data_IF_816902359703
#
_entry.id   IF_816902359703
#
_cell.length_a   1.000
_cell.length_b   1.000
_cell.length_c   1.000
_cell.angle_alpha   90.00
_cell.angle_beta   90.00
_cell.angle_gamma   90.00
#
_symmetry.space_group_name_H-M   'P 1'
#
loop_
_entity.id
_entity.type
_entity.pdbx_description
1 polymer ?
#
# COMPACT_ATOMS: atom_id res chain seq x y z
N UNK A 1 -71.02 35.92 -29.27
CA UNK A 1 -70.38 34.70 -28.18
C UNK A 1 -70.23 33.95 -29.32
N UNK A 2 -68.70 33.60 -29.31
CA UNK A 2 -68.00 32.76 -29.72
C UNK A 2 -66.26 32.62 -29.23
N UNK A 3 -65.77 32.20 -28.38
CA UNK A 3 -64.33 32.37 -27.66
C UNK A 3 -63.60 31.36 -29.13
N UNK A 4 -62.45 31.99 -29.75
CA UNK A 4 -61.43 31.17 -29.96
C UNK A 4 -60.58 30.30 -28.84
N UNK A 5 -60.99 29.50 -29.00
CA UNK A 5 -60.19 28.23 -28.19
C UNK A 5 -58.64 27.56 -29.16
N UNK A 6 -57.77 27.68 -28.13
CA UNK A 6 -56.17 27.71 -28.94
C UNK A 6 -56.20 25.86 -28.63
N UNK A 7 -56.16 25.75 -29.89
CA UNK A 7 -55.64 24.00 -30.18
C UNK A 7 -54.31 23.80 -29.17
N UNK A 8 -54.50 23.28 -28.21
CA UNK A 8 -53.66 22.12 -27.25
C UNK A 8 -52.76 21.32 -28.46
N UNK A 9 -51.40 21.16 -28.41
CA UNK A 9 -50.56 20.12 -29.06
C UNK A 9 -50.57 18.56 -28.24
N UNK A 10 -51.03 17.72 -29.09
CA UNK A 10 -51.40 16.02 -28.76
C UNK A 10 -50.34 15.83 -27.82
N UNK A 11 -50.70 15.12 -26.32
CA UNK A 11 -49.62 14.42 -25.81
C UNK A 11 -48.63 13.81 -26.56
N UNK A 12 -47.10 13.98 -26.52
CA UNK A 12 -46.09 12.91 -26.84
C UNK A 12 -46.36 11.63 -26.44
N UNK A 13 -46.04 10.61 -27.53
CA UNK A 13 -45.99 9.24 -26.51
C UNK A 13 -45.49 9.17 -25.34
N UNK A 14 -45.18 8.44 -23.92
CA UNK A 14 -44.36 8.21 -23.29
C UNK A 14 -42.49 7.66 -23.87
N UNK A 15 -41.90 8.37 -23.10
CA UNK A 15 -40.66 7.20 -23.82
C UNK A 15 -40.05 5.47 -23.38
N UNK A 16 -40.21 4.90 -24.83
CA UNK A 16 -40.47 3.62 -24.48
C UNK A 16 -39.42 3.04 -22.80
N UNK A 17 -39.65 1.92 -21.99
CA UNK A 17 -38.98 2.04 -21.00
C UNK A 17 -37.59 1.75 -21.00
N UNK A 18 -36.35 2.05 -20.13
CA UNK A 18 -34.82 2.00 -20.51
C UNK A 18 -35.17 0.34 -20.77
N UNK A 19 -34.08 -0.04 -21.39
CA UNK A 19 -34.01 -1.41 -21.74
C UNK A 19 -33.86 -1.63 -20.28
N UNK A 20 -34.47 -3.41 -20.15
CA UNK A 20 -34.32 -3.96 -18.41
C UNK A 20 -32.63 -4.23 -18.96
N UNK A 21 -31.59 -3.30 -18.89
CA UNK A 21 -29.93 -3.35 -18.63
C UNK A 21 -30.05 -3.81 -17.15
N UNK A 22 -29.29 -5.05 -16.73
CA UNK A 22 -28.94 -5.42 -15.35
C UNK A 22 -28.37 -4.39 -14.65
N UNK A 23 -29.28 -3.28 -13.80
CA UNK A 23 -28.37 -2.25 -13.15
C UNK A 23 -28.62 -2.91 -11.82
N UNK A 24 -28.01 -4.49 -11.76
CA UNK A 24 -27.75 -5.43 -10.20
C UNK A 24 -26.37 -5.36 -10.52
N UNK A 25 -25.90 -5.60 -11.99
CA UNK A 25 -23.74 -5.85 -12.10
C UNK A 25 -23.39 -4.94 -11.70
N UNK A 26 -23.43 -3.89 -12.03
CA UNK A 26 -22.50 -2.55 -11.83
C UNK A 26 -22.50 -2.13 -10.23
N UNK A 27 -23.77 -2.15 -9.48
CA UNK A 27 -23.88 -1.85 -8.18
C UNK A 27 -23.50 -3.34 -7.18
N UNK A 28 -23.26 -4.05 -7.82
CA UNK A 28 -22.39 -4.86 -7.04
C UNK A 28 -21.01 -5.33 -7.07
N UNK A 29 -20.49 -4.73 -8.43
CA UNK A 29 -19.13 -4.98 -8.89
C UNK A 29 -18.38 -3.70 -7.77
N UNK A 30 -19.00 -2.42 -8.18
CA UNK A 30 -19.05 -1.12 -7.17
C UNK A 30 -18.83 -1.64 -5.53
N UNK A 31 -19.80 -2.26 -4.85
CA UNK A 31 -19.97 -2.17 -3.93
C UNK A 31 -19.04 -3.43 -3.00
N UNK A 32 -18.31 -4.72 -3.95
CA UNK A 32 -17.38 -5.59 -3.98
C UNK A 32 -16.18 -5.23 -4.39
N UNK A 33 -15.97 -3.83 -4.97
CA UNK A 33 -14.61 -3.21 -4.81
C UNK A 33 -14.59 -2.27 -3.98
N UNK A 34 -15.67 -1.67 -3.16
CA UNK A 34 -15.15 -1.00 -1.84
C UNK A 34 -15.44 -2.35 -0.08
N UNK A 35 -15.38 -3.46 -0.95
CA UNK A 35 -15.50 -4.24 0.32
C UNK A 35 -14.22 -5.03 0.28
N UNK A 36 -12.99 -5.11 -0.73
CA UNK A 36 -11.74 -4.85 -1.67
C UNK A 36 -10.73 -3.96 -0.57
N UNK A 37 -11.68 -2.93 -1.16
CA UNK A 37 -10.94 -1.08 -0.24
C UNK A 37 -11.06 -0.99 1.41
N UNK A 38 -12.08 -1.81 1.98
CA UNK A 38 -12.67 -1.59 3.65
C UNK A 38 -11.71 -3.32 3.81
N UNK A 39 -10.74 -3.02 4.61
CA UNK A 39 -10.14 -3.43 5.61
C UNK A 39 -10.67 -4.83 6.43
N UNK A 40 -9.63 -5.72 6.08
CA UNK A 40 -9.56 -7.38 6.74
C UNK A 40 -10.36 -7.74 7.85
N UNK A 41 -10.93 -6.83 8.21
CA UNK A 41 -10.98 -7.37 9.70
C UNK A 41 -12.71 -8.48 9.60
N UNK A 42 -12.40 -9.00 11.07
CA UNK A 42 -13.33 -10.31 11.38
C UNK A 42 -14.92 -10.00 10.97
N UNK A 43 -15.26 -8.93 10.42
CA UNK A 43 -16.64 -7.93 10.15
C UNK A 43 -17.11 -8.94 8.76
N UNK A 44 -15.61 -8.81 7.96
CA UNK A 44 -15.85 -9.28 6.51
C UNK A 44 -16.25 -10.55 6.48
N UNK A 45 -15.78 -11.44 7.03
CA UNK A 45 -15.16 -12.64 7.17
C UNK A 45 -17.23 -13.19 8.05
N UNK A 46 -17.56 -12.85 8.82
CA UNK A 46 -18.56 -13.53 9.26
C UNK A 46 -19.69 -12.83 8.05
N UNK A 47 -19.70 -11.27 7.57
CA UNK A 47 -20.38 -11.12 6.69
C UNK A 47 -20.64 -12.02 5.34
N UNK A 48 -19.34 -12.69 4.74
CA UNK A 48 -18.91 -13.62 3.83
C UNK A 48 -19.75 -15.16 4.38
N UNK A 49 -19.76 -15.29 5.57
CA UNK A 49 -20.03 -16.42 6.06
C UNK A 49 -21.61 -16.57 5.93
N UNK A 50 -22.08 -15.77 6.13
CA UNK A 50 -23.34 -15.72 6.31
C UNK A 50 -24.25 -15.76 4.76
N UNK A 51 -23.50 -14.82 3.97
CA UNK A 51 -23.76 -14.72 2.22
C UNK A 51 -23.68 -16.82 2.02
N UNK A 52 -22.36 -17.05 2.35
CA UNK A 52 -21.86 -18.60 1.81
C UNK A 52 -23.27 -19.62 2.33
N UNK A 53 -23.75 -19.30 4.03
CA UNK A 53 -24.75 -20.14 3.89
C UNK A 53 -26.08 -20.11 3.88
N UNK A 54 -26.22 -18.29 3.51
CA UNK A 54 -27.68 -17.86 2.66
C UNK A 54 -27.78 -18.60 0.88
N UNK A 55 -26.60 -18.54 0.15
CA UNK A 55 -26.23 -19.26 -1.11
C UNK A 55 -26.62 -20.41 -0.97
N UNK A 56 -26.15 -21.27 0.15
CA UNK A 56 -26.43 -22.71 -0.05
C UNK A 56 -27.82 -22.98 0.53
N UNK A 57 -28.59 -22.37 1.65
CA UNK A 57 -29.90 -22.61 1.90
C UNK A 57 -30.30 -22.18 0.41
N UNK A 58 -30.37 -21.68 -0.50
CA UNK A 58 -31.67 -21.05 -1.81
C UNK A 58 -30.84 -22.58 -2.65
N UNK A 59 -29.83 -23.20 -2.84
CA UNK A 59 -29.67 -24.35 -3.85
C UNK A 59 -30.33 -25.79 -2.96
N UNK A 60 -30.76 -25.70 -1.93
CA UNK A 60 -31.36 -26.76 -1.29
C UNK A 60 -32.86 -26.58 -1.67
N UNK A 61 -33.54 -25.79 -2.44
CA UNK A 61 -34.88 -25.51 -2.47
C UNK A 61 -35.23 -25.61 -3.85
N UNK A 62 -33.80 -25.73 -4.99
CA UNK A 62 -34.40 -25.69 -6.50
C UNK A 62 -33.89 -27.13 -7.70
N UNK A 63 -35.14 -28.10 -7.10
CA UNK A 63 -35.13 -28.88 -8.18
C UNK A 63 -36.61 -29.03 -9.05
N UNK A 64 -36.45 -28.03 -10.25
CA UNK A 64 -37.29 -28.37 -10.83
C UNK A 64 -37.39 -27.40 -12.73
N UNK A 65 -36.75 -27.47 -13.29
CA UNK A 65 -36.95 -26.84 -14.62
C UNK A 65 -36.22 -26.03 -15.54
N UNK A 66 -35.93 -26.49 -16.93
CA UNK A 66 -35.71 -25.60 -17.93
C UNK A 66 -34.25 -24.40 -18.01
N UNK A 67 -33.88 -24.62 -18.63
CA UNK A 67 -32.63 -23.71 -19.13
C UNK A 67 -32.48 -21.92 -19.17
N UNK A 68 -32.35 -21.43 -18.21
CA UNK A 68 -32.66 -20.06 -17.89
C UNK A 68 -31.21 -19.76 -17.66
N UNK A 69 -30.95 -18.27 -18.45
CA UNK A 69 -30.21 -17.49 -18.42
C UNK A 69 -29.46 -17.29 -16.87
N UNK A 70 -30.41 -17.47 -15.66
CA UNK A 70 -29.85 -16.98 -14.20
C UNK A 70 -29.41 -18.37 -14.00
N UNK A 71 -29.24 -19.45 -14.26
CA UNK A 71 -28.55 -20.90 -13.82
C UNK A 71 -27.18 -20.31 -14.67
N UNK A 72 -26.69 -20.15 -16.01
CA UNK A 72 -25.33 -19.14 -16.26
C UNK A 72 -24.82 -18.80 -15.48
N UNK A 73 -25.74 -17.82 -15.44
CA UNK A 73 -25.19 -16.44 -13.77
C UNK A 73 -24.70 -17.50 -12.85
N UNK A 74 -25.44 -18.10 -12.43
CA UNK A 74 -25.20 -18.94 -10.68
C UNK A 74 -24.10 -20.09 -11.11
N UNK A 75 -24.02 -20.17 -12.18
CA UNK A 75 -22.93 -21.27 -12.66
C UNK A 75 -21.66 -20.58 -12.81
N UNK A 76 -21.53 -19.34 -13.22
CA UNK A 76 -20.24 -18.67 -13.17
C UNK A 76 -20.04 -18.07 -11.99
N UNK A 77 -21.32 -17.61 -11.47
CA UNK A 77 -20.71 -17.26 -10.02
C UNK A 77 -20.38 -18.26 -9.07
N UNK A 78 -20.77 -19.56 -9.11
CA UNK A 78 -20.43 -20.67 -8.42
C UNK A 78 -19.15 -20.93 -8.97
N UNK A 79 -18.48 -20.76 -10.00
CA UNK A 79 -17.38 -21.08 -10.43
C UNK A 79 -16.86 -19.98 -10.17
N UNK A 80 -16.95 -18.50 -10.17
CA UNK A 80 -15.95 -17.63 -9.50
C UNK A 80 -15.88 -18.26 -7.82
N UNK A 81 -17.12 -18.18 -7.62
CA UNK A 81 -17.08 -18.81 -6.08
C UNK A 81 -16.03 -20.32 -5.08
N UNK A 82 -16.10 -21.08 -6.36
CA UNK A 82 -15.04 -21.91 -6.22
C UNK A 82 -13.60 -21.83 -6.48
N UNK A 83 -13.53 -21.33 -7.55
CA UNK A 83 -11.92 -20.08 -7.66
C UNK A 83 -11.59 -19.66 -6.85
N UNK A 84 -12.29 -18.32 -5.80
CA UNK A 84 -12.27 -17.72 -5.09
C UNK A 84 -12.07 -18.79 -3.49
N UNK A 85 -13.14 -19.93 -3.10
CA UNK A 85 -12.85 -20.49 -2.50
C UNK A 85 -11.69 -21.57 -2.42
N UNK A 86 -11.08 -21.97 -3.99
CA UNK A 86 -9.74 -22.83 -3.90
C UNK A 86 -8.66 -21.97 -3.91
N UNK A 87 -8.99 -20.41 -3.98
CA UNK A 87 -7.79 -19.84 -3.43
C UNK A 87 -7.99 -19.53 -2.01
N UNK A 88 -8.74 -19.83 -1.39
CA UNK A 88 -9.41 -20.07 0.00
C UNK A 88 -9.35 -21.17 1.18
N UNK A 89 -9.07 -22.17 0.27
CA UNK A 89 -9.09 -24.21 0.55
C UNK A 89 -7.89 -23.95 1.51
N UNK A 90 -8.56 -24.70 2.19
CA UNK A 90 -8.39 -24.99 4.08
C UNK A 90 -6.59 -24.27 3.90
N UNK A 91 -6.52 -22.87 4.86
CA UNK A 91 -5.04 -22.95 5.38
C UNK A 91 -4.49 -24.06 5.78
N UNK A 92 -3.78 -24.31 5.21
CA UNK A 92 -2.65 -25.24 6.05
C UNK A 92 -2.22 -24.61 7.40
N UNK A 93 -2.81 -25.57 7.98
CA UNK A 93 -2.30 -24.96 9.71
C UNK A 93 -1.07 -24.89 10.07
N UNK A 94 -0.40 -25.95 9.55
CA UNK A 94 1.33 -25.85 9.45
C UNK A 94 1.48 -24.48 9.20
N UNK A 95 1.28 -24.13 7.57
CA UNK A 95 2.12 -23.15 7.19
C UNK A 95 0.98 -21.48 8.12
N UNK A 96 0.07 -21.70 8.57
CA UNK A 96 -0.75 -20.26 9.11
C UNK A 96 0.13 -20.72 10.48
N UNK A 97 0.68 -21.05 11.13
CA UNK A 97 1.27 -21.69 12.23
C UNK A 97 2.52 -21.05 11.84
N UNK A 98 3.39 -21.51 11.08
CA UNK A 98 4.76 -20.75 10.57
C UNK A 98 4.57 -19.65 10.40
N UNK A 99 3.45 -18.71 9.64
CA UNK A 99 3.82 -17.43 9.61
C UNK A 99 3.26 -16.64 10.50
N UNK A 100 2.28 -16.97 11.63
CA UNK A 100 2.57 -16.46 13.23
C UNK A 100 3.59 -16.76 13.82
N UNK A 101 4.38 -17.70 13.77
CA UNK A 101 5.76 -17.64 14.52
C UNK A 101 7.06 -16.87 13.76
N UNK A 102 6.76 -16.62 12.10
CA UNK A 102 7.58 -15.88 11.61
C UNK A 102 7.49 -14.30 12.13
N UNK A 103 5.88 -13.85 12.12
CA UNK A 103 5.26 -12.75 12.44
C UNK A 103 5.96 -11.96 13.96
N UNK A 104 5.21 -13.53 14.80
CA UNK A 104 5.97 -13.32 16.59
C UNK A 104 7.84 -12.81 16.51
N UNK A 105 8.53 -13.27 15.69
CA UNK A 105 9.99 -13.58 15.75
C UNK A 105 10.15 -12.28 15.23
N UNK A 106 9.68 -11.63 13.75
CA UNK A 106 9.77 -10.23 13.31
C UNK A 106 9.63 -9.66 14.75
N UNK A 107 8.50 -9.15 15.01
CA UNK A 107 8.44 -8.76 15.92
C UNK A 107 8.99 -8.65 17.29
N UNK A 108 9.48 -9.53 17.86
CA UNK A 108 10.40 -9.53 18.52
C UNK A 108 12.10 -9.12 18.43
N UNK A 109 12.04 -9.57 16.95
CA UNK A 109 14.15 -9.20 16.76
C UNK A 109 13.71 -7.35 17.04
N UNK A 110 12.57 -6.48 16.23
CA UNK A 110 12.71 -5.57 15.98
C UNK A 110 12.11 -4.56 17.31
N UNK A 111 11.57 -5.06 18.38
CA UNK A 111 11.44 -4.55 19.90
C UNK A 111 12.38 -4.43 20.02
N UNK A 112 13.58 -5.97 20.15
CA UNK A 112 14.98 -5.56 20.69
C UNK A 112 16.04 -4.72 19.78
N UNK A 113 15.95 -4.97 18.79
CA UNK A 113 16.99 -3.39 18.04
C UNK A 113 16.46 -2.06 18.28
N UNK A 114 15.36 -1.79 18.52
CA UNK A 114 14.64 -0.53 18.65
C UNK A 114 14.99 -0.71 20.32
N UNK A 115 14.61 -1.11 21.26
CA UNK A 115 14.98 -0.78 22.65
C UNK A 115 16.74 -0.38 22.84
N UNK A 116 17.57 -1.51 22.30
CA UNK A 116 18.85 -1.37 21.90
C UNK A 116 19.76 0.42 21.81
N UNK A 117 18.48 0.75 20.99
CA UNK A 117 18.61 2.27 20.54
C UNK A 117 18.23 3.08 21.02
N UNK A 118 16.83 2.93 21.97
CA UNK A 118 16.12 3.85 22.88
C UNK A 118 14.92 4.73 21.51
N UNK A 119 14.40 3.95 20.40
CA UNK A 119 13.52 3.70 19.40
C UNK A 119 11.96 3.41 19.75
N UNK A 120 11.23 3.60 19.43
CA UNK A 120 9.60 2.85 19.59
C UNK A 120 9.17 3.47 17.97
N UNK A 121 8.42 2.09 17.64
CA UNK A 121 7.77 2.27 16.27
C UNK A 121 6.77 3.43 16.19
N UNK A 122 6.73 4.40 15.96
CA UNK A 122 5.35 5.35 14.92
C UNK A 122 4.49 4.83 13.38
N UNK A 123 3.65 3.95 14.43
CA UNK A 123 2.52 3.27 13.13
C UNK A 123 2.12 4.45 11.64
N UNK A 124 2.58 4.20 10.94
CA UNK A 124 2.29 4.44 9.54
C UNK A 124 0.92 3.72 8.46
N UNK A 125 -0.12 4.61 8.14
CA UNK A 125 -0.56 3.70 7.36
C UNK A 125 -0.48 2.57 6.39
N UNK A 126 -0.91 1.67 6.54
CA UNK A 126 -0.13 0.61 5.59
C UNK A 126 -1.06 0.61 4.53
N UNK A 127 -0.70 1.94 3.66
CA UNK A 127 -1.22 1.81 1.84
C UNK A 127 0.32 1.74 1.13
N UNK A 128 0.00 1.99 -0.29
CA UNK A 128 1.04 2.10 -1.29
C UNK A 128 1.96 3.58 -0.57
N UNK A 129 1.93 4.35 0.24
CA UNK A 129 2.24 5.39 0.62
C UNK A 129 3.52 5.56 1.72
N UNK A 130 3.52 4.17 1.98
CA UNK A 130 4.08 4.10 4.08
C UNK A 130 5.75 4.62 4.07
N UNK A 131 5.97 4.12 2.62
CA UNK A 131 7.57 4.25 2.96
C UNK A 131 7.73 6.25 3.27
N UNK A 132 7.42 6.59 2.08
CA UNK A 132 6.98 7.89 1.75
C UNK A 132 6.49 8.49 2.71
N UNK A 133 5.45 8.19 3.63
CA UNK A 133 4.98 8.61 4.91
C UNK A 133 6.21 8.44 5.75
N UNK A 134 6.65 7.27 6.23
CA UNK A 134 7.51 6.90 7.08
C UNK A 134 9.08 7.88 7.13
N UNK A 135 8.97 8.43 5.94
CA UNK A 135 10.65 9.19 5.84
C UNK A 135 10.19 10.70 6.11
N UNK A 136 8.69 11.23 5.61
CA UNK A 136 8.03 12.33 5.80
C UNK A 136 8.15 12.68 6.99
N UNK A 137 7.16 11.95 7.86
CA UNK A 137 7.41 12.23 9.59
C UNK A 137 8.30 11.88 10.07
N UNK A 138 10.23 11.46 9.82
CA UNK A 138 11.70 11.64 10.11
C UNK A 138 11.49 13.28 9.64
N UNK A 139 12.03 13.42 8.04
CA UNK A 139 12.29 14.38 8.38
C UNK A 139 11.43 15.83 8.64
N UNK A 140 9.94 15.61 9.10
CA UNK A 140 9.92 16.81 10.27
C UNK A 140 10.09 16.85 11.22
N UNK A 141 10.47 15.78 12.27
CA UNK A 141 10.82 15.70 13.29
C UNK A 141 12.08 16.01 13.06
N UNK A 142 12.97 15.74 12.45
CA UNK A 142 14.66 16.19 12.25
C UNK A 142 14.55 18.40 11.85
N UNK A 143 13.15 18.55 11.50
CA UNK A 143 13.16 19.81 11.20
C UNK A 143 13.75 20.52 9.63
N UNK A 144 13.82 19.22 8.41
CA UNK A 144 14.08 19.31 7.26
C UNK A 144 13.05 19.46 6.39
N UNK A 145 11.80 19.11 6.83
CA UNK A 145 10.85 19.58 6.15
C UNK A 145 9.61 20.20 7.12
N UNK A 146 9.11 21.58 6.81
CA UNK A 146 7.80 21.83 7.90
C UNK A 146 6.68 21.02 7.70
N UNK A 147 5.83 20.88 9.21
CA UNK A 147 4.84 19.90 9.06
C UNK A 147 3.79 19.94 8.22
N UNK A 148 3.61 21.11 7.29
CA UNK A 148 2.14 21.30 6.21
C UNK A 148 3.35 20.56 4.99
N UNK A 149 4.26 20.62 5.02
CA UNK A 149 5.09 19.74 3.51
C UNK A 149 5.74 18.37 3.84
N UNK A 150 5.61 17.90 4.81
CA UNK A 150 6.07 16.79 5.85
C UNK A 150 4.68 15.96 5.07
N UNK A 151 4.73 15.23 4.05
CA UNK A 151 3.82 14.41 3.43
C UNK A 151 4.11 13.58 2.21
N UNK A 152 3.63 12.78 2.11
CA UNK A 152 4.43 11.07 0.95
C UNK A 152 4.40 12.21 -0.49
N UNK A 153 3.63 12.78 -1.30
CA UNK A 153 3.65 13.53 -1.79
C UNK A 153 4.85 14.40 -2.23
N UNK A 154 4.87 15.29 -1.21
CA UNK A 154 6.82 16.11 -1.00
C UNK A 154 7.59 14.97 -1.01
N UNK A 155 7.78 13.74 -0.46
CA UNK A 155 8.72 12.90 -0.67
C UNK A 155 9.06 12.12 -1.85
N UNK A 156 7.72 11.51 -2.17
CA UNK A 156 7.81 11.21 -3.57
C UNK A 156 8.29 11.66 -4.24
N UNK A 157 8.07 12.86 -4.73
CA UNK A 157 8.29 14.45 -5.71
C UNK A 157 9.95 14.09 -5.92
N UNK A 158 10.37 14.24 -4.31
CA UNK A 158 12.00 14.32 -4.52
C UNK A 158 12.72 13.11 -4.68
N UNK A 159 11.96 12.25 -4.23
CA UNK A 159 12.42 10.68 -4.84
C UNK A 159 12.40 10.85 -6.51
N UNK A 160 11.15 10.77 -7.05
CA UNK A 160 11.38 10.78 -8.09
C UNK A 160 12.42 11.65 -9.02
N UNK A 161 12.17 13.16 -8.62
CA UNK A 161 13.09 13.85 -9.41
C UNK A 161 14.74 13.76 -9.21
N UNK A 162 14.95 13.47 -7.66
CA UNK A 162 16.57 13.24 -7.72
C UNK A 162 16.91 11.74 -8.97
N UNK A 163 16.27 10.64 -8.52
CA UNK A 163 16.40 9.30 -9.52
C UNK A 163 16.61 10.07 -11.23
N UNK A 164 15.60 10.69 -11.24
CA UNK A 164 15.42 11.84 -13.26
C UNK A 164 16.61 12.15 -12.93
N UNK A 165 16.96 13.38 -12.42
CA UNK A 165 18.32 14.04 -12.44
C UNK A 165 19.55 13.37 -12.50
N UNK A 166 19.48 11.89 -12.16
CA UNK A 166 21.03 11.28 -11.92
C UNK A 166 20.58 9.77 -12.24
N UNK A 167 19.86 9.82 -13.71
CA UNK A 167 19.65 8.43 -14.14
C UNK A 167 20.99 6.80 -14.17
N UNK A 168 22.00 7.67 -14.70
CA UNK A 168 23.52 6.46 -14.23
C UNK A 168 23.57 5.57 -12.97
N UNK A 169 22.69 6.71 -11.98
CA UNK A 169 22.97 6.05 -10.59
C UNK A 169 22.04 5.11 -10.40
N UNK A 170 20.89 5.12 -10.98
CA UNK A 170 20.12 4.14 -10.59
C UNK A 170 19.50 3.16 -11.15
N UNK A 171 19.27 3.21 -12.69
CA UNK A 171 19.32 2.44 -14.29
C UNK A 171 19.56 1.39 -14.10
N UNK A 172 21.06 1.21 -14.00
CA UNK A 172 21.88 -0.33 -13.78
C UNK A 172 21.45 -1.27 -13.13
N UNK A 173 20.87 -0.85 -11.81
CA UNK A 173 20.55 -1.90 -11.32
C UNK A 173 18.70 -2.16 -11.06
N UNK A 174 17.99 -1.13 -11.91
CA UNK A 174 16.57 -1.51 -11.82
C UNK A 174 15.96 -2.12 -13.19
N UNK A 175 15.13 -3.82 -12.77
CA UNK A 175 14.60 -4.85 -13.29
C UNK A 175 13.60 -3.91 -14.82
N UNK A 176 13.66 -4.71 -16.02
CA UNK A 176 12.15 -4.16 -16.82
C UNK A 176 11.23 -3.88 -16.11
N UNK A 177 10.61 -3.41 -16.12
CA UNK A 177 9.15 -3.04 -16.28
C UNK A 177 8.17 -4.64 -16.27
N UNK A 178 8.38 -4.98 -18.07
CA UNK A 178 7.41 -6.38 -18.45
C UNK A 178 8.77 -7.34 -17.70
N UNK A 179 9.74 -7.85 -16.89
CA UNK A 179 10.74 -8.64 -16.76
C UNK A 179 11.88 -8.96 -17.70
N UNK A 180 12.45 -9.72 -17.62
CA UNK A 180 13.67 -10.29 -18.35
C UNK A 180 13.62 -10.15 -19.86
N UNK A 181 12.40 -11.03 -20.12
CA UNK A 181 12.25 -11.33 -21.56
C UNK A 181 11.03 -9.90 -21.71
N UNK A 182 10.78 -9.56 -21.48
CA UNK A 182 9.64 -7.83 -21.83
C UNK A 182 9.96 -7.11 -22.97
N UNK A 183 8.89 -6.50 -23.55
CA UNK A 183 9.38 -5.63 -24.94
C UNK A 183 9.96 -4.62 -24.52
N UNK A 184 10.99 -4.50 -24.79
CA UNK A 184 11.85 -3.06 -24.80
C UNK A 184 12.70 -3.18 -23.64
N UNK A 185 12.99 -4.52 -22.96
CA UNK A 185 13.95 -4.89 -22.12
C UNK A 185 15.16 -4.42 -22.65
N UNK A 186 16.25 -4.44 -21.66
CA UNK A 186 17.98 -4.26 -22.60
C UNK A 186 18.05 -5.87 -22.49
N UNK A 187 19.21 -6.43 -23.65
CA UNK A 187 19.53 -8.02 -23.42
C UNK A 187 19.99 -8.74 -21.89
N UNK A 188 20.22 -7.75 -21.36
CA UNK A 188 20.07 -8.18 -19.97
C UNK A 188 18.97 -8.01 -18.77
N UNK A 189 17.89 -7.13 -19.20
CA UNK A 189 16.77 -8.05 -18.56
C UNK A 189 16.20 -6.27 -17.43
N UNK A 190 17.15 -5.49 -17.96
CA UNK A 190 17.38 -4.22 -17.13
C UNK A 190 16.43 -2.84 -17.91
N UNK A 191 16.10 -1.86 -17.28
CA UNK A 191 15.11 -1.20 -17.89
C UNK A 191 16.02 0.08 -18.98
N UNK A 192 15.52 0.73 -19.66
CA UNK A 192 15.61 1.12 -21.06
C UNK A 192 15.37 3.07 -20.48
N UNK A 193 15.90 3.68 -20.90
CA UNK A 193 16.31 5.19 -20.59
C UNK A 193 14.38 5.72 -20.51
N UNK A 194 13.66 5.38 -21.17
CA UNK A 194 12.23 5.28 -21.79
C UNK A 194 11.51 4.62 -20.52
N UNK A 195 11.71 3.58 -20.46
CA UNK A 195 10.86 2.82 -19.18
C UNK A 195 11.23 3.90 -17.78
N UNK A 196 12.64 3.87 -17.78
CA UNK A 196 12.77 4.90 -16.51
C UNK A 196 12.04 5.70 -15.99
N UNK A 197 11.67 6.72 -17.36
CA UNK A 197 11.59 8.20 -17.68
C UNK A 197 9.64 7.78 -16.88
N UNK A 198 9.53 6.73 -17.15
CA UNK A 198 8.11 6.32 -17.09
C UNK A 198 7.75 5.64 -15.19
N UNK A 199 8.87 4.79 -15.27
CA UNK A 199 9.14 4.77 -14.02
C UNK A 199 9.14 5.40 -12.67
N UNK A 200 9.92 6.81 -12.63
CA UNK A 200 10.20 8.07 -12.17
C UNK A 200 8.74 8.56 -12.49
N UNK A 201 8.00 8.66 -13.57
CA UNK A 201 6.33 9.35 -13.23
C UNK A 201 5.65 8.48 -12.52
N UNK A 202 5.75 7.18 -12.03
CA UNK A 202 4.95 6.34 -11.70
C UNK A 202 5.09 6.45 -9.75
N UNK A 203 6.33 6.33 -10.01
CA UNK A 203 6.76 6.88 -8.41
C UNK A 203 6.10 8.26 -7.85
N UNK A 204 6.25 8.90 -8.61
CA UNK A 204 6.01 10.40 -8.62
C UNK A 204 4.12 10.64 -8.15
N UNK A 205 3.36 9.82 -8.95
CA UNK A 205 2.17 10.33 -9.21
C UNK A 205 1.04 9.21 -8.89
N UNK A 206 1.06 7.96 -8.22
CA UNK A 206 0.78 7.33 -7.91
C UNK A 206 1.06 6.02 -6.35
N UNK A 207 0.27 5.20 -6.15
CA UNK A 207 0.46 4.34 -4.55
C UNK A 207 1.23 3.65 -4.69
N UNK A 208 2.16 3.56 -6.17
CA UNK A 208 3.42 2.58 -6.36
C UNK A 208 4.16 2.35 -5.46
N UNK A 209 4.24 1.01 -4.66
CA UNK A 209 5.26 0.80 -3.53
C UNK A 209 7.29 1.22 -3.87
N UNK A 210 7.44 2.41 -2.75
CA UNK A 210 8.62 2.68 -3.04
C UNK A 210 10.08 1.44 -2.50
N UNK A 211 10.83 1.51 -2.55
CA UNK A 211 12.18 0.70 -2.02
C UNK A 211 12.78 1.05 -1.89
N UNK A 212 14.32 -0.08 -1.80
CA UNK A 212 16.04 0.64 -2.10
C UNK A 212 15.96 1.87 -3.11
N UNK A 213 15.79 2.21 -4.02
CA UNK A 213 16.20 3.21 -5.42
C UNK A 213 15.51 4.69 -4.75
N UNK A 214 14.18 4.56 -4.32
CA UNK A 214 13.46 5.31 -3.45
C UNK A 214 14.38 6.35 -1.77
N UNK A 215 14.91 5.26 -1.56
CA UNK A 215 15.50 5.43 -0.29
C UNK A 215 17.06 6.01 -0.47
N UNK A 216 17.74 5.35 -1.50
CA UNK A 216 19.15 6.05 -1.27
C UNK A 216 18.75 7.19 -2.18
N UNK A 217 17.77 7.89 -3.44
CA UNK A 217 17.25 8.83 -3.85
C UNK A 217 17.11 9.96 -3.04
N UNK A 218 16.51 9.83 -1.52
CA UNK A 218 15.97 10.25 -0.43
C UNK A 218 16.91 10.77 0.32
N UNK A 219 17.67 9.75 0.49
CA UNK A 219 18.81 10.10 1.36
C UNK A 219 19.55 11.15 0.48
N UNK A 220 19.86 11.22 -0.71
CA UNK A 220 21.05 11.44 -1.15
C UNK A 220 20.45 13.26 -1.64
N UNK A 221 19.20 13.16 -1.99
CA UNK A 221 18.00 14.40 -2.17
C UNK A 221 18.32 15.15 -0.71
N UNK A 222 17.94 14.85 0.48
CA UNK A 222 17.69 15.35 2.13
C UNK A 222 18.87 15.54 2.21
N UNK A 223 20.39 15.19 1.73
CA UNK A 223 21.66 15.03 1.99
C UNK A 223 21.60 14.62 3.66
N UNK A 224 20.96 13.58 3.89
CA UNK A 224 20.82 13.15 5.22
C UNK A 224 20.48 11.37 5.28
N UNK A 225 21.75 11.15 6.52
CA UNK A 225 21.43 9.71 6.23
C UNK A 225 19.81 8.81 6.63
N UNK A 226 20.10 7.64 6.01
CA UNK A 226 18.06 7.19 6.44
C UNK A 226 18.98 5.46 7.10
N UNK A 227 18.32 4.95 7.86
CA UNK A 227 18.69 4.13 8.42
C UNK A 227 17.43 3.06 8.71
N UNK A 228 17.19 1.61 7.92
CA UNK A 228 16.38 0.90 7.82
C UNK A 228 16.54 0.07 9.09
N UNK A 229 15.42 -0.50 10.51
CA UNK A 229 15.56 -1.41 10.90
C UNK A 229 14.52 -2.46 10.53
N UNK A 230 15.35 -3.41 10.11
CA UNK A 230 14.33 -4.82 9.50
C UNK A 230 15.31 -6.28 10.97
N UNK A 231 14.10 -7.06 10.46
CA UNK A 231 14.22 -8.58 11.31
C UNK A 231 14.90 -9.21 10.35
N UNK A 232 15.44 -9.14 9.24
CA UNK A 232 16.92 -9.89 8.82
C UNK A 232 17.88 -8.88 9.13
N UNK A 233 19.14 -10.30 8.72
CA UNK A 233 20.67 -9.39 9.03
C UNK A 233 20.95 -9.30 7.62
N UNK A 234 22.07 -8.02 7.53
CA UNK A 234 21.99 -7.00 8.99
C UNK A 234 20.45 -6.15 9.33
N UNK A 235 20.33 -6.38 10.32
CA UNK A 235 19.56 -5.66 11.12
C UNK A 235 18.82 -4.16 11.08
N UNK A 236 20.30 -3.47 10.41
CA UNK A 236 20.04 -1.97 10.08
C UNK A 236 21.01 -2.14 8.71
N UNK A 237 20.10 -1.46 7.72
CA UNK A 237 20.82 -1.14 6.80
C UNK A 237 20.78 0.28 6.32
N UNK A 238 22.14 0.93 6.46
CA UNK A 238 22.69 2.43 5.97
C UNK A 238 22.55 2.70 4.60
N UNK A 239 21.71 4.06 4.91
CA UNK A 239 22.06 4.53 3.23
C UNK A 239 22.34 6.00 3.50
N UNK A 240 23.78 6.39 3.00
CA UNK A 240 24.43 7.31 3.49
C UNK A 240 24.60 8.09 1.83
N UNK A 241 24.43 9.55 1.98
CA UNK A 241 25.08 10.14 1.23
C UNK A 241 25.99 10.11 0.47
N UNK A 242 26.94 10.86 -0.14
CA UNK A 242 28.30 10.97 -0.64
C UNK A 242 29.39 11.74 0.64
N UNK A 243 30.09 11.54 1.22
CA UNK A 243 30.89 12.06 2.05
C UNK A 243 30.21 12.60 3.22
N UNK A 244 29.09 11.41 3.75
CA UNK A 244 28.60 11.41 5.17
C UNK A 244 28.80 10.23 5.61
N UNK A 245 29.67 10.29 6.54
CA UNK A 245 29.09 8.99 7.78
C UNK A 245 28.44 9.46 9.06
N UNK A 246 27.58 8.44 9.20
CA UNK A 246 26.82 8.54 10.56
C UNK A 246 26.67 7.05 11.45
N UNK A 247 26.23 6.95 12.33
CA UNK A 247 26.24 5.85 13.49
C UNK A 247 24.41 5.87 13.67
N UNK A 248 23.72 4.85 14.23
CA UNK A 248 22.53 4.65 14.46
C UNK A 248 22.01 5.98 15.37
N UNK A 249 22.72 5.86 16.23
CA UNK A 249 22.69 6.76 17.67
C UNK A 249 23.00 8.58 17.17
N UNK A 250 23.37 8.67 16.15
CA UNK A 250 23.49 10.27 15.67
C UNK A 250 21.94 10.62 15.76
N UNK A 251 21.78 12.28 16.08
CA UNK A 251 20.97 13.03 16.46
C UNK A 251 20.47 13.33 15.12
N UNK A 252 20.96 13.46 13.90
CA UNK A 252 20.56 13.81 12.34
C UNK A 252 20.39 12.73 11.63
N UNK A 253 20.02 11.78 12.03
CA UNK A 253 19.73 10.68 11.19
C UNK A 253 18.04 10.19 10.74
N UNK A 254 17.74 10.04 9.73
CA UNK A 254 16.34 9.32 9.48
C UNK A 254 16.41 7.71 10.16
N UNK A 255 15.34 7.56 10.54
CA UNK A 255 14.95 6.31 11.13
C UNK A 255 13.53 5.69 10.94
N UNK A 256 13.42 4.33 10.13
CA UNK A 256 12.75 3.95 9.45
C UNK A 256 12.74 2.37 9.98
N UNK A 257 11.66 1.52 9.87
CA UNK A 257 11.26 0.45 10.05
C UNK A 257 10.75 -0.39 9.13
N UNK A 258 10.92 -1.34 8.34
CA UNK A 258 10.63 -2.40 7.60
C UNK A 258 10.16 -4.22 7.99
N UNK A 259 9.25 -3.99 7.04
CA UNK A 259 8.37 -5.48 8.31
C UNK A 259 7.82 -5.88 6.97
N UNK A 260 8.09 -7.13 6.88
CA UNK A 260 8.02 -8.36 5.37
C UNK A 260 6.86 -9.15 6.03
N UNK A 261 6.23 -9.16 7.13
CA UNK A 261 5.07 -10.78 7.61
C UNK A 261 4.61 -10.04 8.40
N UNK A 262 4.55 -8.88 9.04
CA UNK A 262 4.28 -8.14 9.79
C UNK A 262 2.72 -7.63 9.60
N UNK A 263 2.28 -7.27 8.52
CA UNK A 263 0.85 -6.42 7.68
C UNK A 263 0.25 -7.41 6.67
N UNK A 264 -0.89 -7.65 6.92
CA UNK A 264 -1.30 -9.01 6.35
C UNK A 264 -1.23 -8.66 4.21
N UNK A 265 -1.12 -7.35 4.01
CA UNK A 265 -1.04 -7.00 2.79
C UNK A 265 0.28 -7.13 1.65
N UNK A 266 1.80 -7.49 3.00
CA UNK A 266 3.33 -7.83 2.79
C UNK A 266 3.99 -6.65 3.48
N UNK A 267 4.64 -6.54 2.69
CA UNK A 267 5.84 -5.34 2.77
C UNK A 267 5.21 -3.90 3.53
N UNK A 268 5.66 -3.57 4.73
CA UNK A 268 5.36 -2.43 4.75
C UNK A 268 6.41 -1.44 5.74
N UNK A 269 6.05 -0.06 5.99
CA UNK A 269 7.58 0.82 6.40
C UNK A 269 6.47 1.80 7.75
N UNK A 270 7.27 1.99 8.73
CA UNK A 270 6.88 2.48 9.89
C UNK A 270 8.41 3.59 10.18
N UNK A 271 7.70 4.84 10.66
CA UNK A 271 8.56 5.80 11.19
C UNK A 271 8.99 5.18 12.89
N UNK A 272 10.58 5.81 13.38
CA UNK A 272 11.08 4.83 14.67
C UNK A 272 11.58 6.56 14.72
N UNK A 273 10.58 6.81 16.20
CA UNK A 273 11.19 7.87 17.28
C UNK A 273 11.42 7.40 18.30
N UNK A 274 11.88 8.62 19.38
CA UNK A 274 12.85 8.66 20.01
C UNK A 274 12.03 8.12 21.62
N UNK A 275 12.32 7.10 21.95
CA UNK A 275 11.38 6.91 23.41
C UNK A 275 11.67 8.14 23.85
N UNK A 276 10.34 8.44 24.61
CA UNK A 276 9.73 9.21 25.80
C UNK A 276 10.72 9.20 26.98
N UNK A 277 11.45 8.53 27.54
CA UNK A 277 12.11 8.34 28.58
C UNK A 277 13.40 9.19 28.24
N UNK A 278 14.06 8.84 26.96
CA UNK A 278 15.14 9.44 26.58
C UNK A 278 15.00 10.92 26.21
N UNK A 279 13.98 11.45 26.14
CA UNK A 279 13.54 13.03 26.14
C UNK A 279 14.00 13.64 27.21
N UNK A 280 13.95 12.93 28.02
CA UNK A 280 13.61 13.52 29.45
C UNK A 280 15.30 13.90 29.90
N UNK A 281 15.77 12.82 29.62
CA UNK A 281 17.39 13.10 29.98
C UNK A 281 18.51 13.81 29.09
N UNK A 282 17.94 14.24 27.63
CA UNK A 282 18.81 15.17 26.86
C UNK A 282 17.91 16.92 27.38
N UNK A 283 16.74 17.11 27.60
CA UNK A 283 16.37 17.92 28.06
C UNK A 283 16.86 18.70 29.56
N UNK A 284 17.21 17.61 30.26
CA UNK A 284 18.26 17.76 31.77
C UNK A 284 19.64 18.22 31.79
N UNK A 285 20.22 17.44 30.85
CA UNK A 285 21.44 17.70 30.08
C UNK A 285 21.81 19.41 29.66
N UNK A 286 21.09 19.92 28.83
CA UNK A 286 20.68 21.06 28.06
C UNK A 286 20.56 22.36 29.00
N UNK A 287 19.67 21.90 29.75
CA UNK A 287 19.31 23.02 31.42
C UNK A 287 21.03 22.95 31.97
N UNK A 288 21.31 21.93 32.58
CA UNK A 288 22.77 21.80 33.51
C UNK A 288 23.69 22.66 32.44
N UNK A 289 23.70 22.19 31.52
CA UNK A 289 24.97 23.31 30.43
C UNK A 289 24.99 24.85 30.75
N UNK A 290 23.44 25.34 30.55
CA UNK A 290 23.44 26.33 31.18
C UNK A 290 23.17 27.22 32.29
N UNK A 291 23.47 26.57 33.49
CA UNK A 291 23.57 26.43 34.79
C UNK A 291 24.73 26.57 35.08
#
# INVERSE_FOLDING_TARGET
MAKKSKKSPSPLPPPPPPPAGDVGDDLVDDLWAELDDRNGDASVKREASVVLQQVTMVQAQQSAGKKDSKARFKAREARKAAALADKFAPNDADADARLQEEIKNEKRIMEQVCDDYGLELHEINPDGHCLFSAIADQLALLGLLPANAANFATTRLAAAQYMYSHEDDFLPFLPSIEGEDGAGATSSGLMTHQQFSSYCATIRDTGAWGGEPEIQALSRAYKIPIFVVQAEKPHIVPHMPPAVTAEMGDPNVVRISYHRRMYGLGEHYNSLRPKASRMHRAVDSVKAAFT
#
